data_IF_440367390335
#
_entry.id   IF_440367390335
#
_cell.length_a   1.000
_cell.length_b   1.000
_cell.length_c   1.000
_cell.angle_alpha   90.00
_cell.angle_beta   90.00
_cell.angle_gamma   90.00
#
_symmetry.space_group_name_H-M   'P 1'
#
loop_
_entity.id
_entity.type
_entity.pdbx_description
1 polymer ?
#
# COMPACT_ATOMS: atom_id res chain seq x y z
N UNK A 1 26.66 20.14 -27.83
CA UNK A 1 25.07 20.31 -28.37
C UNK A 1 24.41 21.21 -26.98
N UNK A 2 24.40 22.46 -26.97
CA UNK A 2 23.84 23.23 -25.49
C UNK A 2 22.76 23.11 -25.60
N UNK A 3 22.36 22.36 -24.32
CA UNK A 3 21.04 22.09 -23.58
C UNK A 3 20.76 23.37 -23.32
N UNK A 4 19.31 23.92 -23.69
CA UNK A 4 18.70 25.25 -23.45
C UNK A 4 18.01 24.57 -21.90
N UNK A 5 18.02 25.98 -20.99
CA UNK A 5 17.41 26.21 -19.96
C UNK A 5 15.56 25.60 -20.23
N UNK A 6 15.28 25.39 -21.31
CA UNK A 6 14.04 24.84 -21.40
C UNK A 6 13.91 23.61 -21.71
N UNK A 7 14.58 23.00 -22.42
CA UNK A 7 14.79 21.72 -22.31
C UNK A 7 14.51 20.93 -21.00
N UNK A 8 15.36 21.31 -20.24
CA UNK A 8 16.10 20.74 -18.40
C UNK A 8 14.58 21.01 -17.90
N UNK A 9 13.56 21.76 -17.81
CA UNK A 9 12.71 22.07 -17.36
C UNK A 9 11.95 21.28 -17.83
N UNK A 10 11.37 21.48 -19.00
CA UNK A 10 10.74 20.07 -19.67
C UNK A 10 10.68 18.77 -19.37
N UNK A 11 12.41 18.03 -19.38
CA UNK A 11 12.66 17.12 -18.96
C UNK A 11 12.22 16.72 -17.36
N UNK A 12 12.11 17.92 -16.62
CA UNK A 12 12.00 17.87 -15.02
C UNK A 12 10.45 17.18 -14.64
N UNK A 13 9.83 18.56 -15.29
CA UNK A 13 8.01 18.45 -15.46
C UNK A 13 7.53 16.90 -16.34
N UNK A 14 8.36 16.49 -17.31
CA UNK A 14 8.41 14.68 -17.77
C UNK A 14 8.72 13.55 -16.94
N UNK A 15 9.75 14.25 -15.64
CA UNK A 15 9.98 13.31 -14.73
C UNK A 15 8.47 13.28 -13.64
N UNK A 16 8.52 14.15 -13.28
CA UNK A 16 7.51 14.14 -12.08
C UNK A 16 6.38 13.47 -12.35
N UNK A 17 5.38 14.44 -13.87
CA UNK A 17 4.54 13.82 -14.39
C UNK A 17 4.22 11.58 -14.47
N UNK A 18 6.19 11.28 -15.18
CA UNK A 18 6.29 9.87 -15.17
C UNK A 18 6.58 9.29 -13.85
N UNK A 19 6.31 9.72 -12.53
CA UNK A 19 6.73 9.49 -10.90
C UNK A 19 4.82 9.08 -10.89
N UNK A 20 4.21 10.13 -10.51
CA UNK A 20 3.36 10.25 -10.33
C UNK A 20 2.37 8.99 -11.29
N UNK A 21 2.77 9.05 -12.63
CA UNK A 21 1.80 8.13 -13.79
C UNK A 21 2.14 6.46 -13.11
N UNK A 22 3.90 5.99 -12.49
CA UNK A 22 4.26 5.00 -12.25
C UNK A 22 3.80 4.47 -11.05
N UNK A 23 3.36 5.35 -10.13
CA UNK A 23 2.89 4.89 -9.01
C UNK A 23 1.18 5.21 -8.97
N UNK A 24 0.74 5.33 -9.78
CA UNK A 24 -0.53 5.19 -10.93
C UNK A 24 -0.73 3.86 -11.05
N UNK A 25 0.09 3.13 -11.86
CA UNK A 25 -0.06 2.30 -13.04
C UNK A 25 0.82 0.55 -12.45
N UNK A 26 1.97 1.45 -10.86
CA UNK A 26 2.94 0.21 -10.54
C UNK A 26 3.73 0.15 -11.48
N UNK A 27 4.27 1.19 -12.53
CA UNK A 27 4.75 0.65 -13.86
C UNK A 27 6.36 1.67 -13.74
N UNK A 28 7.17 1.61 -13.15
CA UNK A 28 8.02 2.87 -13.05
C UNK A 28 9.22 3.12 -14.33
N UNK A 29 9.70 2.29 -15.07
CA UNK A 29 10.32 1.95 -16.15
C UNK A 29 10.57 3.35 -17.12
N UNK A 30 9.73 4.23 -17.35
CA UNK A 30 9.06 5.45 -18.39
C UNK A 30 10.10 6.52 -17.06
N UNK A 31 9.33 6.66 -15.54
CA UNK A 31 10.35 7.26 -14.59
C UNK A 31 11.86 7.32 -14.43
N UNK A 32 11.83 6.09 -14.38
CA UNK A 32 13.77 5.74 -14.68
C UNK A 32 14.71 6.41 -15.43
N UNK A 33 14.09 6.14 -17.16
CA UNK A 33 14.34 6.41 -18.08
C UNK A 33 14.61 7.89 -18.02
N UNK A 34 13.18 8.37 -17.54
CA UNK A 34 13.22 9.83 -17.72
C UNK A 34 14.47 10.76 -16.91
N UNK A 35 14.34 10.19 -15.30
CA UNK A 35 15.38 10.23 -14.35
C UNK A 35 16.43 10.39 -15.36
N UNK A 36 17.30 9.27 -15.41
CA UNK A 36 18.36 9.16 -16.14
C UNK A 36 18.92 10.20 -17.32
N UNK A 37 17.92 10.87 -17.59
CA UNK A 37 18.70 11.76 -18.60
C UNK A 37 18.77 13.32 -17.89
N UNK A 38 17.33 13.37 -17.15
CA UNK A 38 17.84 14.56 -15.98
C UNK A 38 19.31 14.48 -15.20
N UNK A 39 19.33 13.17 -14.86
CA UNK A 39 21.22 13.21 -14.65
C UNK A 39 22.35 13.59 -15.33
N UNK A 40 22.04 13.23 -16.73
CA UNK A 40 23.00 13.13 -17.78
C UNK A 40 23.03 14.53 -17.96
N UNK A 41 21.62 15.27 -17.82
CA UNK A 41 21.89 16.42 -18.16
C UNK A 41 22.25 17.60 -17.26
N UNK A 42 22.46 17.26 -15.67
CA UNK A 42 22.72 17.82 -14.72
C UNK A 42 24.53 17.25 -14.38
N UNK A 43 25.01 16.23 -14.90
CA UNK A 43 26.48 16.15 -14.64
C UNK A 43 26.99 16.67 -15.87
N UNK A 44 26.93 16.71 -16.99
CA UNK A 44 27.49 17.90 -17.99
C UNK A 44 28.50 19.19 -17.58
N UNK A 45 29.16 19.20 -17.24
CA UNK A 45 30.45 19.92 -16.77
C UNK A 45 30.50 21.18 -17.89
N UNK A 46 29.17 22.04 -17.59
CA UNK A 46 30.08 23.51 -18.45
C UNK A 46 28.16 24.13 -19.22
N UNK A 47 27.29 23.59 -18.76
CA UNK A 47 26.04 24.08 -19.66
C UNK A 47 24.99 24.25 -18.91
N UNK A 48 24.74 23.95 -17.65
CA UNK A 48 23.56 24.35 -16.84
C UNK A 48 23.75 25.69 -15.90
N UNK A 49 22.66 26.67 -15.89
CA UNK A 49 22.85 27.68 -15.04
C UNK A 49 22.83 27.26 -13.92
N UNK A 50 23.34 28.20 -12.71
CA UNK A 50 23.04 27.28 -11.36
C UNK A 50 21.66 27.60 -10.76
N UNK A 51 20.88 27.82 -11.62
CA UNK A 51 19.64 28.15 -11.01
C UNK A 51 18.91 26.81 -11.20
N UNK A 52 19.25 26.46 -12.57
CA UNK A 52 18.61 24.91 -13.01
C UNK A 52 19.39 24.03 -12.01
N UNK A 53 20.47 23.98 -12.01
CA UNK A 53 21.30 23.12 -11.17
C UNK A 53 20.58 22.62 -9.43
N UNK A 54 20.07 24.03 -9.01
CA UNK A 54 19.31 24.31 -7.77
C UNK A 54 17.87 23.67 -7.65
N UNK A 55 17.03 23.83 -9.06
CA UNK A 55 15.72 23.31 -9.51
C UNK A 55 15.84 21.43 -9.24
N UNK A 56 17.11 21.36 -10.03
CA UNK A 56 17.24 20.07 -10.29
C UNK A 56 17.62 19.12 -8.67
N UNK A 57 18.13 20.07 -8.24
CA UNK A 57 18.90 19.51 -6.54
C UNK A 57 17.03 19.67 -5.39
N UNK A 58 16.71 20.32 -5.55
CA UNK A 58 15.45 20.74 -4.99
C UNK A 58 14.61 19.78 -5.34
N UNK A 59 14.43 19.03 -7.27
CA UNK A 59 13.38 18.14 -7.53
C UNK A 59 14.16 16.34 -6.52
N UNK A 60 15.21 16.45 -6.72
CA UNK A 60 15.95 15.24 -6.73
C UNK A 60 15.24 15.17 -4.80
N UNK A 61 15.61 16.14 -4.11
CA UNK A 61 15.39 16.00 -2.35
C UNK A 61 13.78 15.46 -2.52
N UNK A 62 12.55 16.51 -2.90
CA UNK A 62 11.36 16.33 -2.86
C UNK A 62 11.08 14.84 -3.62
N UNK A 63 11.61 14.11 -4.42
CA UNK A 63 11.10 12.74 -4.92
C UNK A 63 11.79 11.87 -3.97
N UNK A 64 12.90 11.69 -2.55
CA UNK A 64 13.43 11.18 -1.83
C UNK A 64 12.47 11.20 -0.75
N UNK A 65 11.97 12.35 -0.99
CA UNK A 65 11.19 12.57 0.64
C UNK A 65 9.63 11.73 0.60
N UNK A 66 9.40 11.90 -1.14
CA UNK A 66 7.95 11.15 -1.23
C UNK A 66 8.62 9.76 -1.13
N UNK A 67 9.18 9.10 -1.76
CA UNK A 67 9.87 7.79 -1.86
C UNK A 67 10.12 7.28 -0.09
N UNK A 68 11.13 7.83 0.80
CA UNK A 68 10.83 7.68 2.19
C UNK A 68 9.41 7.62 2.68
N UNK A 69 8.20 8.31 2.78
CA UNK A 69 6.92 8.29 2.98
C UNK A 69 6.65 7.44 2.36
N UNK A 70 6.44 6.59 1.21
CA UNK A 70 5.45 5.67 0.62
C UNK A 70 6.18 4.28 1.47
N UNK A 71 7.38 4.39 1.74
CA UNK A 71 7.80 2.91 2.13
C UNK A 71 7.89 3.16 3.89
N UNK A 72 7.76 4.36 4.31
CA UNK A 72 6.86 4.61 5.73
C UNK A 72 6.22 3.97 5.84
N UNK A 73 5.04 4.25 4.99
CA UNK A 73 3.91 3.75 5.34
C UNK A 73 3.15 2.77 4.55
N UNK A 74 4.01 2.28 3.77
CA UNK A 74 4.13 0.77 3.38
C UNK A 74 4.16 0.06 4.60
N UNK A 75 5.44 0.15 5.35
CA UNK A 75 5.83 -0.44 6.61
C UNK A 75 5.21 -0.65 7.84
N UNK A 76 4.16 0.87 7.99
CA UNK A 76 3.24 1.08 8.70
C UNK A 76 1.86 -0.03 8.64
N UNK A 77 1.69 -0.02 7.62
CA UNK A 77 0.46 -0.72 6.72
C UNK A 77 1.02 -2.36 7.04
N UNK A 78 1.71 -2.48 6.74
CA UNK A 78 2.28 -3.96 7.16
C UNK A 78 2.09 -4.53 8.07
N UNK A 79 2.84 -3.72 9.16
CA UNK A 79 2.71 -4.28 10.55
C UNK A 79 0.98 -3.88 11.19
N UNK A 80 0.47 -3.17 10.50
CA UNK A 80 -1.12 -2.80 11.24
C UNK A 80 -1.92 -4.13 10.74
N UNK A 81 -1.42 -4.64 9.39
CA UNK A 81 -2.18 -6.12 9.18
C UNK A 81 -1.75 -6.92 10.38
N UNK A 82 -0.36 -7.19 10.20
CA UNK A 82 0.13 -8.29 11.14
C UNK A 82 -0.35 -8.34 12.57
N UNK A 83 -0.83 -7.16 13.37
CA UNK A 83 -1.63 -6.72 14.72
C UNK A 83 -3.03 -7.28 14.57
N UNK A 84 -3.64 -6.79 13.39
CA UNK A 84 -4.71 -7.29 13.30
C UNK A 84 -4.74 -8.67 13.10
N UNK A 85 -4.06 -9.33 12.34
CA UNK A 85 -4.54 -10.70 12.05
C UNK A 85 -4.01 -11.44 13.33
N UNK A 86 -2.85 -10.98 14.32
CA UNK A 86 -2.94 -11.72 15.30
C UNK A 86 -3.83 -11.50 16.52
N UNK A 87 -4.44 -9.86 16.09
CA UNK A 87 -5.87 -9.45 17.38
C UNK A 87 -7.20 -10.89 16.85
N UNK A 88 -7.32 -11.00 15.69
CA UNK A 88 -8.26 -12.03 15.03
C UNK A 88 -8.07 -13.32 15.48
N UNK A 89 -6.81 -14.16 15.52
CA UNK A 89 -6.71 -15.10 15.76
C UNK A 89 -6.93 -15.34 17.34
N UNK A 90 -6.40 -14.02 17.95
CA UNK A 90 -6.65 -14.21 19.35
C UNK A 90 -8.10 -13.92 20.08
N UNK A 91 -9.06 -13.34 19.46
CA UNK A 91 -10.28 -13.44 19.60
C UNK A 91 -11.13 -14.96 19.19
N UNK A 92 -10.99 -15.37 18.22
CA UNK A 92 -10.97 -16.76 17.79
C UNK A 92 -10.79 -17.97 19.05
N UNK A 93 -9.38 -17.89 19.66
CA UNK A 93 -9.14 -18.71 20.69
C UNK A 93 -9.77 -18.40 21.98
N UNK A 94 -10.49 -17.65 21.83
CA UNK A 94 -11.35 -16.69 23.63
C UNK A 94 -12.99 -17.57 23.55
N UNK A 95 -13.30 -17.48 22.11
CA UNK A 95 -14.46 -18.44 22.21
C UNK A 95 -13.92 -19.67 22.73
N UNK A 96 -14.61 -19.93 24.20
CA UNK A 96 -14.55 -21.00 24.64
C UNK A 96 -16.40 -22.08 23.78
N UNK A 97 -15.66 -22.78 23.36
CA UNK A 97 -17.21 -23.48 22.64
C UNK A 97 -18.42 -22.93 23.68
N UNK A 98 -18.85 -22.56 23.77
CA UNK A 98 -19.88 -21.75 24.75
C UNK A 98 -21.10 -23.39 24.84
N UNK A 99 -21.16 -24.13 25.93
CA UNK A 99 -21.85 -25.53 25.73
C UNK A 99 -23.32 -25.12 25.87
N UNK A 100 -23.97 -23.47 25.52
CA UNK A 100 -25.40 -24.14 24.72
C UNK A 100 -25.99 -25.71 24.72
N UNK A 101 -25.99 -25.94 25.43
CA UNK A 101 -27.08 -27.19 25.19
C UNK A 101 -28.10 -27.06 26.61
N UNK A 102 -28.65 -26.15 26.10
CA UNK A 102 -30.58 -25.74 26.26
C UNK A 102 -30.93 -27.40 26.32
N UNK A 103 -31.47 -28.16 27.42
CA UNK A 103 -31.54 -29.91 27.39
C UNK A 103 -33.04 -29.09 27.26
N UNK A 104 -33.33 -29.93 26.18
CA UNK A 104 -34.95 -29.78 25.62
C UNK A 104 -35.84 -30.88 26.89
N UNK A 105 -36.61 -30.35 27.26
CA UNK A 105 -37.22 -31.16 27.98
C UNK A 105 -38.65 -32.01 26.66
N UNK A 106 -37.63 -33.30 26.81
CA UNK A 106 -38.19 -34.14 25.97
C UNK A 106 -39.63 -34.95 27.52
N UNK A 107 -40.53 -34.30 27.56
CA UNK A 107 -41.60 -34.56 28.42
C UNK A 107 -42.45 -36.22 28.19
N UNK A 108 -41.82 -37.13 28.79
CA UNK A 108 -42.48 -38.53 28.79
C UNK A 108 -44.26 -38.27 28.46
N UNK A 109 -44.33 -38.99 27.34
CA UNK A 109 -45.71 -39.34 27.02
C UNK A 109 -45.70 -40.65 27.21
N UNK A 110 -45.87 -41.49 28.09
CA UNK A 110 -46.76 -42.61 28.47
C UNK A 110 -47.90 -42.45 28.23
N UNK A 111 -48.45 -42.44 26.97
CA UNK A 111 -49.94 -42.91 27.06
C UNK A 111 -50.13 -44.69 27.02
N UNK A 112 -50.60 -45.09 27.84
CA UNK A 112 -51.56 -46.83 28.26
C UNK A 112 -52.45 -46.91 27.27
N UNK A 113 -52.45 -47.26 26.23
CA UNK A 113 -53.61 -48.46 25.52
C UNK A 113 -54.77 -48.93 26.38
N UNK A 114 -55.58 -48.83 26.57
CA UNK A 114 -56.63 -49.79 27.66
C UNK A 114 -56.86 -50.71 26.24
N UNK A 115 -56.90 -51.94 26.60
CA UNK A 115 -57.18 -52.89 26.01
C UNK A 115 -58.99 -53.13 25.85
N UNK A 116 -59.56 -53.57 24.63
CA UNK A 116 -60.99 -53.82 24.67
C UNK A 116 -61.18 -55.48 24.63
N UNK A 117 -61.64 -55.60 25.76
CA UNK A 117 -62.48 -57.05 26.27
C UNK A 117 -64.02 -57.39 25.57
N UNK A 118 -64.16 -57.28 24.52
CA UNK A 118 -65.81 -58.18 24.59
C UNK A 118 -65.91 -58.37 23.14
#
# INVERSE_FOLDING_TARGET
MVTTIAAVDDHLLASIDGFFNGLQTSDMKDFMSQWDNVDKDFTVEGATSPDTSSLGLGVSQCIEILCDTFINLKMQTEQRAAELGENLIAVQGTMSPNPSRSPSPSRATRSPSPSSQL
#
